data_IF_546679229066
#
_entry.id   IF_546679229066
#
_cell.length_a   1.000
_cell.length_b   1.000
_cell.length_c   1.000
_cell.angle_alpha   90.00
_cell.angle_beta   90.00
_cell.angle_gamma   90.00
#
_symmetry.space_group_name_H-M   'P 1'
#
loop_
_entity.id
_entity.type
_entity.pdbx_description
1 polymer ?
#
# COMPACT_ATOMS: atom_id res chain seq x y z
N UNK A 1 4.13 -8.49 11.27
CA UNK A 1 4.11 -7.87 12.14
C UNK A 1 3.28 -6.96 12.27
N UNK A 2 2.95 -6.13 13.20
CA UNK A 2 1.74 -5.07 12.73
C UNK A 2 2.04 -4.03 12.19
N UNK A 3 0.66 -3.13 11.90
CA UNK A 3 1.22 -2.10 10.77
C UNK A 3 1.62 -0.81 11.36
N UNK A 4 3.45 -0.75 10.70
CA UNK A 4 4.06 0.60 11.35
C UNK A 4 3.46 1.94 11.67
N UNK A 5 2.57 2.22 10.93
CA UNK A 5 1.44 3.68 11.77
C UNK A 5 1.15 3.08 13.45
N UNK A 6 0.84 1.96 14.29
CA UNK A 6 0.45 1.75 15.13
C UNK A 6 0.67 2.57 16.34
N UNK A 7 0.23 3.08 16.96
CA UNK A 7 0.87 4.09 18.14
C UNK A 7 1.64 3.11 19.47
N UNK A 8 0.98 1.48 19.55
CA UNK A 8 1.51 0.94 20.25
C UNK A 8 3.07 0.47 19.74
N UNK A 9 3.34 0.44 18.96
CA UNK A 9 4.95 0.26 18.21
C UNK A 9 6.10 1.77 18.55
N UNK A 10 6.94 0.79 19.43
CA UNK A 10 7.99 1.85 19.90
C UNK A 10 8.89 2.25 18.56
N UNK A 11 9.62 3.41 18.85
CA UNK A 11 10.17 4.14 18.50
C UNK A 11 11.60 2.71 17.80
N UNK A 12 11.69 2.03 19.00
CA UNK A 12 13.05 1.03 19.23
C UNK A 12 12.51 -0.36 17.88
N UNK A 13 11.18 -0.69 18.10
CA UNK A 13 10.16 -1.55 17.62
C UNK A 13 10.36 -1.38 15.50
N UNK A 14 10.35 0.06 15.64
CA UNK A 14 10.33 0.54 14.37
C UNK A 14 11.96 0.65 13.28
N UNK A 15 12.27 1.43 14.23
CA UNK A 15 14.03 1.02 13.77
C UNK A 15 14.36 -0.53 13.99
N UNK A 16 13.67 -1.73 14.40
CA UNK A 16 14.27 -2.82 14.43
C UNK A 16 13.63 -3.16 13.07
N UNK A 17 12.55 -2.91 12.58
CA UNK A 17 11.76 -3.29 11.69
C UNK A 17 12.03 -3.15 10.22
N UNK A 18 13.02 -1.32 10.26
CA UNK A 18 14.14 -1.00 9.54
C UNK A 18 14.84 -1.92 9.21
N UNK A 19 16.03 -2.26 10.39
CA UNK A 19 16.91 -2.54 10.19
C UNK A 19 16.85 -3.96 9.69
N UNK A 20 15.71 -4.82 9.94
CA UNK A 20 15.31 -5.57 9.43
C UNK A 20 14.88 -5.97 8.15
N UNK A 21 14.07 -4.52 7.07
CA UNK A 21 13.88 -4.69 5.93
C UNK A 21 15.45 -4.89 5.22
N UNK A 22 16.30 -4.03 5.57
CA UNK A 22 17.59 -3.93 4.80
C UNK A 22 18.41 -4.54 5.03
N UNK A 23 18.44 -5.58 6.06
CA UNK A 23 18.73 -7.11 6.00
C UNK A 23 18.33 -8.04 4.98
N UNK A 24 17.04 -8.31 4.98
CA UNK A 24 16.39 -8.64 3.70
C UNK A 24 16.60 -8.25 2.79
N UNK A 25 16.35 -7.15 2.34
CA UNK A 25 16.44 -6.91 0.72
C UNK A 25 17.65 -7.03 0.67
N UNK A 26 19.12 -7.14 1.65
CA UNK A 26 20.23 -6.74 0.59
C UNK A 26 20.71 -8.42 0.65
N UNK A 27 20.10 -9.53 1.22
CA UNK A 27 19.92 -10.66 1.35
C UNK A 27 19.02 -11.63 -0.03
N UNK A 28 18.40 -10.54 -0.57
CA UNK A 28 17.80 -10.97 -2.07
C UNK A 28 17.64 -10.31 -2.94
N UNK A 29 17.42 -10.78 -4.56
CA UNK A 29 17.33 -9.63 -5.68
C UNK A 29 16.13 -8.74 -5.61
N UNK A 30 14.96 -9.75 -5.44
CA UNK A 30 13.66 -8.70 -4.77
C UNK A 30 13.15 -9.39 -3.55
N UNK A 31 13.23 -7.94 -3.25
CA UNK A 31 12.18 -7.74 -1.49
C UNK A 31 10.72 -8.04 -1.97
N UNK A 32 9.34 -8.74 -1.82
CA UNK A 32 8.18 -8.26 -1.21
C UNK A 32 7.69 -7.88 -0.14
N UNK A 33 7.35 -6.38 -0.02
CA UNK A 33 6.73 -5.86 1.19
C UNK A 33 5.40 -6.02 0.99
N UNK A 34 4.20 -6.27 1.96
CA UNK A 34 2.82 -5.83 1.87
C UNK A 34 2.44 -5.94 3.13
N UNK A 35 0.45 -5.94 2.83
CA UNK A 35 -0.05 -6.02 3.72
C UNK A 35 -0.35 -5.12 4.95
N UNK A 36 0.64 -5.43 6.35
CA UNK A 36 0.60 -4.23 6.88
C UNK A 36 1.18 -3.05 6.99
N UNK A 37 2.38 -3.19 5.49
CA UNK A 37 3.66 -1.61 5.40
C UNK A 37 2.28 -0.85 4.51
N UNK A 38 1.85 -1.75 3.70
CA UNK A 38 0.35 -0.66 3.08
C UNK A 38 -0.84 -0.46 3.33
N UNK A 39 -1.15 -1.21 4.82
CA UNK A 39 -2.53 -0.10 5.25
C UNK A 39 -2.75 1.30 5.22
N UNK A 40 -1.13 1.81 5.20
CA UNK A 40 -0.95 3.14 5.31
C UNK A 40 0.20 4.04 3.85
N UNK A 41 -0.43 4.84 3.47
CA UNK A 41 -0.11 5.48 2.62
C UNK A 41 1.76 5.93 2.45
N UNK A 42 2.31 6.51 3.90
CA UNK A 42 3.56 6.65 3.96
C UNK A 42 4.35 5.24 3.97
N UNK A 43 3.77 3.40 4.11
CA UNK A 43 4.48 2.32 3.57
C UNK A 43 4.74 2.41 2.11
N UNK A 44 4.17 3.21 1.11
CA UNK A 44 4.99 3.59 0.13
C UNK A 44 6.22 3.97 -0.05
N UNK A 45 6.13 5.14 0.56
CA UNK A 45 7.55 5.76 1.04
C UNK A 45 8.33 4.93 1.40
N UNK A 46 8.25 4.41 2.49
CA UNK A 46 9.29 3.01 3.28
C UNK A 46 9.82 2.06 2.23
N UNK A 47 8.87 2.00 1.52
CA UNK A 47 9.66 0.59 0.38
C UNK A 47 10.15 1.65 -0.39
N UNK A 48 9.89 2.87 -0.93
CA UNK A 48 11.31 3.33 -2.03
C UNK A 48 12.33 3.63 -1.16
N UNK A 49 12.12 4.16 0.29
CA UNK A 49 13.44 4.20 0.98
C UNK A 49 13.95 3.10 1.56
N UNK A 50 13.65 2.05 1.13
CA UNK A 50 14.23 0.53 1.38
C UNK A 50 14.81 -0.13 0.70
N UNK A 51 14.41 0.52 -1.09
CA UNK A 51 15.03 0.26 -2.88
C UNK A 51 15.71 0.99 -2.92
N UNK A 52 15.88 2.46 -2.48
CA UNK A 52 17.41 3.43 -2.48
C UNK A 52 18.17 3.06 -1.64
N UNK A 53 18.20 2.85 0.07
CA UNK A 53 19.14 2.39 0.70
C UNK A 53 20.12 1.23 0.78
N UNK A 54 19.09 0.30 -0.23
CA UNK A 54 19.87 -0.83 -0.37
C UNK A 54 20.55 -1.18 -1.99
N UNK A 55 20.23 -0.17 -3.19
CA UNK A 55 20.09 -0.69 -4.17
C UNK A 55 19.15 -1.89 -5.09
N UNK A 56 18.39 -2.46 -4.04
CA UNK A 56 17.83 -3.48 -4.37
C UNK A 56 16.38 -3.03 -4.73
N UNK A 57 15.71 -3.97 -5.52
CA UNK A 57 14.23 -3.86 -6.33
C UNK A 57 13.24 -4.54 -5.17
N UNK A 58 13.18 -3.50 -4.13
CA UNK A 58 11.76 -3.62 -2.74
C UNK A 58 10.34 -2.71 -3.88
N UNK A 59 9.42 -4.15 -3.77
CA UNK A 59 8.10 -3.50 -4.22
C UNK A 59 6.76 -4.46 -3.60
N UNK A 60 5.88 -3.92 -3.68
CA UNK A 60 4.37 -5.10 -3.17
C UNK A 60 3.92 -5.82 -4.32
N UNK A 61 2.83 -6.69 -3.63
CA UNK A 61 2.11 -7.33 -4.88
C UNK A 61 2.04 -6.70 -6.12
N UNK A 62 1.15 -5.94 -5.94
CA UNK A 62 0.91 -5.23 -6.70
C UNK A 62 1.93 -4.65 -8.07
N UNK A 63 2.73 -4.60 -7.48
CA UNK A 63 3.68 -3.71 -8.24
C UNK A 63 4.66 -5.12 -9.27
N UNK A 64 5.10 -6.29 -8.38
CA UNK A 64 5.33 -7.25 -8.92
C UNK A 64 4.40 -7.81 -9.75
N UNK A 65 3.14 -8.17 -9.66
CA UNK A 65 2.27 -8.60 -10.84
C UNK A 65 1.75 -7.76 -11.80
N UNK A 66 2.34 -5.77 -11.94
CA UNK A 66 2.06 -5.39 -13.37
C UNK A 66 0.97 -4.64 -12.42
N UNK A 67 0.32 -4.63 -11.54
CA UNK A 67 -1.01 -4.40 -11.12
C UNK A 67 -0.84 -2.81 -10.88
N UNK A 68 -2.19 -1.90 -10.75
CA UNK A 68 -2.33 -0.84 -9.85
C UNK A 68 -2.03 -1.02 -8.48
N UNK A 69 -1.60 -0.12 -7.62
CA UNK A 69 -1.73 -0.31 -6.10
C UNK A 69 -3.05 0.11 -5.77
N UNK A 70 -4.17 -0.69 -5.43
CA UNK A 70 -5.29 -0.49 -4.73
C UNK A 70 -4.85 -0.65 -2.53
N UNK A 71 -5.10 0.65 -2.65
CA UNK A 71 -4.32 1.36 -1.19
C UNK A 71 -5.64 0.80 -0.08
N UNK A 72 -7.07 -0.32 -0.49
CA UNK A 72 -7.99 0.15 -0.14
C UNK A 72 -7.84 0.36 1.66
N UNK A 73 -6.88 -0.53 2.47
CA UNK A 73 -7.31 0.07 3.76
C UNK A 73 -6.75 0.92 4.29
N UNK A 74 -5.78 1.70 3.61
CA UNK A 74 -5.16 3.21 3.98
C UNK A 74 -6.46 4.12 3.66
N UNK A 75 -7.09 4.07 2.61
CA UNK A 75 -8.33 4.80 2.45
C UNK A 75 -9.58 4.39 3.32
N UNK A 76 -9.36 3.02 3.89
CA UNK A 76 -10.98 2.99 4.30
C UNK A 76 -11.89 3.84 4.93
N UNK A 77 -11.11 4.83 5.47
CA UNK A 77 -12.11 5.70 5.81
C UNK A 77 -13.09 6.69 4.81
N UNK A 78 -12.21 6.75 3.86
CA UNK A 78 -12.77 7.30 2.52
C UNK A 78 -13.70 6.65 2.34
N UNK A 79 -13.32 5.42 1.61
CA UNK A 79 -14.50 4.03 1.09
C UNK A 79 -15.56 3.89 2.01
N UNK A 80 -15.49 3.67 3.37
CA UNK A 80 -16.64 3.86 3.83
C UNK A 80 -17.48 4.71 3.86
N UNK A 81 -17.19 5.71 3.68
CA UNK A 81 -18.04 7.18 3.32
C UNK A 81 -18.57 7.03 1.34
N UNK A 82 -17.76 6.73 1.01
CA UNK A 82 -17.93 6.56 -0.70
C UNK A 82 -18.86 5.40 -1.03
N UNK A 83 -19.25 4.26 -0.43
CA UNK A 83 -19.44 3.11 -0.50
C UNK A 83 -19.80 2.39 1.03
N UNK A 84 -21.06 2.96 1.97
CA UNK A 84 -21.32 2.79 3.25
C UNK A 84 -21.81 0.94 2.95
N UNK A 85 -21.44 0.61 3.86
CA UNK A 85 -22.12 -0.66 4.29
C UNK A 85 -23.38 -1.13 4.87
N UNK A 86 -24.16 -0.86 4.17
CA UNK A 86 -26.19 -0.85 4.96
C UNK A 86 -25.70 -1.82 6.26
N UNK A 87 -27.13 -1.64 6.93
CA UNK A 87 -27.28 -1.86 8.25
C UNK A 87 -27.87 -3.22 8.41
N UNK A 88 -26.88 -4.45 8.67
CA UNK A 88 -27.12 -5.95 8.47
C UNK A 88 -26.79 -6.29 7.09
N UNK A 89 -25.98 -5.52 6.65
CA UNK A 89 -25.64 -6.50 5.74
C UNK A 89 -24.15 -7.80 6.08
N UNK A 90 -23.69 -7.39 6.98
CA UNK A 90 -23.04 -8.27 7.53
C UNK A 90 -23.18 -9.86 7.45
N UNK A 91 -24.59 -9.99 8.71
CA UNK A 91 -25.42 -10.89 8.75
C UNK A 91 -26.30 -11.31 7.23
N UNK A 92 -26.72 -10.64 6.78
CA UNK A 92 -27.02 -10.84 5.21
C UNK A 92 -26.41 -11.72 4.38
N UNK A 93 -24.94 -10.98 4.50
CA UNK A 93 -23.69 -12.06 3.70
C UNK A 93 -23.48 -12.93 4.48
N UNK A 94 -22.87 -13.52 5.36
CA UNK A 94 -22.71 -14.48 6.43
C UNK A 94 -24.27 -15.55 6.05
N UNK A 95 -25.51 -15.50 5.81
CA UNK A 95 -26.36 -16.24 5.56
C UNK A 95 -26.04 -16.26 3.84
N UNK A 96 -25.33 -15.33 2.90
CA UNK A 96 -25.33 -16.23 1.56
C UNK A 96 -26.74 -15.37 1.02
N UNK A 97 -27.34 -14.61 1.71
CA UNK A 97 -28.57 -12.97 1.73
C UNK A 97 -27.85 -11.97 0.69
N UNK A 98 -27.10 -11.47 0.53
CA UNK A 98 -25.87 -10.32 -0.01
C UNK A 98 -24.62 -10.74 -0.28
N UNK A 99 -23.95 -9.96 -1.44
CA UNK A 99 -22.76 -10.37 -2.01
C UNK A 99 -21.76 -9.22 -1.95
N UNK A 100 -20.61 -9.26 -2.62
CA UNK A 100 -19.93 -8.03 -2.75
C UNK A 100 -20.06 -7.75 -4.26
N UNK A 101 -20.86 -7.83 -4.86
CA UNK A 101 -20.90 -7.14 -6.28
C UNK A 101 -21.19 -5.56 -6.76
N UNK A 102 -22.08 -4.98 -5.39
CA UNK A 102 -22.16 -3.40 -5.24
C UNK A 102 -20.85 -2.79 -4.92
N UNK A 103 -19.95 -3.28 -4.52
CA UNK A 103 -18.65 -2.78 -3.90
C UNK A 103 -17.33 -2.58 -5.19
N UNK A 104 -17.77 -3.72 -6.43
CA UNK A 104 -16.79 -4.06 -7.47
C UNK A 104 -16.59 -2.74 -8.50
N UNK A 105 -16.94 -1.78 -8.17
CA UNK A 105 -17.21 -0.31 -8.57
C UNK A 105 -15.19 0.23 -8.46
N UNK A 106 -14.82 -0.13 -7.59
CA UNK A 106 -13.94 0.87 -6.94
C UNK A 106 -12.39 0.56 -8.03
N UNK A 107 -12.32 0.66 -8.90
CA UNK A 107 -11.27 0.70 -9.79
C UNK A 107 -9.42 1.29 -9.13
N UNK A 108 -9.26 1.15 -8.37
CA UNK A 108 -8.37 2.73 -7.47
C UNK A 108 -7.72 3.74 -8.43
N UNK A 109 -8.72 4.64 -8.85
CA UNK A 109 -8.42 5.24 -9.70
C UNK A 109 -7.76 6.64 -9.25
N UNK A 110 -8.39 6.97 -8.17
CA UNK A 110 -8.35 8.16 -6.83
C UNK A 110 -7.08 8.66 -7.18
N UNK A 111 -5.92 7.54 -7.38
CA UNK A 111 -4.34 7.94 -7.40
C UNK A 111 -3.71 8.37 -8.63
N UNK A 112 -4.51 8.53 -9.40
CA UNK A 112 -4.16 8.64 -10.93
C UNK A 112 -4.35 10.37 -10.99
N UNK A 113 -5.40 11.07 -10.26
CA UNK A 113 -5.50 12.61 -10.00
C UNK A 113 -4.23 12.88 -9.43
N UNK A 114 -2.99 12.54 -8.62
CA UNK A 114 -2.39 12.97 -7.91
C UNK A 114 -1.18 13.01 -8.64
N UNK A 115 -1.01 11.77 -9.43
CA UNK A 115 0.51 11.67 -9.65
C UNK A 115 0.86 12.21 -10.88
N UNK A 116 -0.04 12.93 -11.73
CA UNK A 116 0.22 14.48 -12.53
C UNK A 116 0.58 15.85 -12.80
N UNK A 117 0.34 16.10 -10.81
CA UNK A 117 1.29 17.33 -10.78
C UNK A 117 2.51 17.13 -9.96
N UNK A 118 3.31 16.01 -10.01
CA UNK A 118 4.52 16.70 -9.32
C UNK A 118 5.49 15.82 -10.17
N UNK A 119 6.05 15.74 -11.37
CA UNK A 119 7.14 15.14 -11.82
C UNK A 119 7.70 16.21 -12.72
N UNK A 120 8.21 17.11 -12.85
CA UNK A 120 8.76 18.08 -13.98
C UNK A 120 9.63 16.58 -14.51
N UNK A 121 9.24 16.62 -16.05
CA UNK A 121 10.41 15.90 -16.97
C UNK A 121 12.02 17.11 -17.03
N UNK A 122 12.75 16.56 -15.95
CA UNK A 122 13.87 16.68 -16.68
C UNK A 122 14.26 15.94 -17.46
N UNK A 123 13.98 16.96 -18.92
CA UNK A 123 14.46 16.56 -19.97
C UNK A 123 16.06 16.53 -20.42
N UNK A 124 16.58 15.49 -20.50
CA UNK A 124 17.93 14.92 -20.94
C UNK A 124 17.58 15.87 -22.81
N UNK A 125 18.54 16.68 -22.66
CA UNK A 125 18.59 17.17 -24.28
C UNK A 125 20.42 16.78 -24.13
N UNK A 126 20.57 15.77 -25.08
CA UNK A 126 22.23 16.05 -24.87
C UNK A 126 22.40 16.56 -26.08
N UNK A 127 23.10 17.56 -25.92
CA UNK A 127 24.57 18.25 -26.69
C UNK A 127 25.43 19.27 -25.32
#
# INVERSE_FOLDING_TARGET
>A
GPPLYLAELSPQQRQQAWENGLRLARGVNTLILDHHLLRYKAGLRWLDRLASATGRRVLCAADFMDHPRCLLEAHRVQLYKEMPVPEGWHEAYANGKADTSSFRVYTGTHERKFHNLTMPMSGIILE
#
